data_IF_321980659570
#
_entry.id   IF_321980659570
#
_cell.length_a   1.000
_cell.length_b   1.000
_cell.length_c   1.000
_cell.angle_alpha   90.00
_cell.angle_beta   90.00
_cell.angle_gamma   90.00
#
_symmetry.space_group_name_H-M   'P 1'
#
loop_
_entity.id
_entity.type
_entity.pdbx_description
1 polymer ?
#
# COMPACT_ATOMS: atom_id res chain seq x y z
N UNK A 1 11.19 -15.02 20.89
CA UNK A 1 10.47 -14.11 20.01
C UNK A 1 11.51 -13.96 19.03
N UNK A 2 12.44 -12.82 19.35
CA UNK A 2 13.63 -12.60 18.47
C UNK A 2 14.13 -13.26 17.76
N UNK A 3 14.48 -14.41 18.04
CA UNK A 3 14.80 -15.97 17.13
C UNK A 3 14.44 -16.12 15.98
N UNK A 4 12.84 -16.22 16.22
CA UNK A 4 11.66 -16.39 15.17
C UNK A 4 11.75 -15.22 14.38
N UNK A 5 11.96 -13.77 14.91
CA UNK A 5 11.65 -12.76 13.96
C UNK A 5 13.08 -12.15 13.19
N UNK A 6 14.23 -13.22 14.12
CA UNK A 6 15.20 -12.67 13.06
C UNK A 6 15.56 -13.68 12.11
N UNK A 7 14.67 -15.38 11.93
CA UNK A 7 14.82 -16.03 11.11
C UNK A 7 13.74 -15.68 9.54
N UNK A 8 12.86 -14.62 9.89
CA UNK A 8 11.93 -14.52 8.94
C UNK A 8 12.80 -14.04 8.07
N UNK A 9 12.35 -14.16 6.35
CA UNK A 9 12.92 -13.44 5.32
C UNK A 9 12.64 -12.22 5.49
N UNK A 10 13.46 -11.58 4.56
CA UNK A 10 13.07 -9.52 4.09
C UNK A 10 12.03 -9.64 3.66
N UNK A 11 11.20 -8.86 4.04
CA UNK A 11 9.45 -8.06 3.55
C UNK A 11 9.02 -9.20 3.95
N UNK A 12 8.88 -9.82 5.00
CA UNK A 12 7.55 -11.17 5.24
C UNK A 12 6.76 -10.27 6.45
N UNK A 13 5.59 -9.87 5.98
CA UNK A 13 4.73 -9.94 7.15
C UNK A 13 3.84 -10.47 7.72
N UNK A 14 4.11 -11.60 7.63
CA UNK A 14 3.10 -12.87 8.52
C UNK A 14 2.77 -12.90 9.88
N UNK A 15 3.86 -11.95 10.80
CA UNK A 15 3.98 -12.12 11.95
C UNK A 15 2.89 -11.01 12.36
N UNK A 16 2.45 -10.16 11.30
CA UNK A 16 1.58 -9.18 12.29
C UNK A 16 0.26 -9.47 12.66
N UNK A 17 -0.60 -10.25 12.31
CA UNK A 17 -1.67 -11.04 13.24
C UNK A 17 -1.08 -11.67 14.75
N UNK A 18 -0.07 -12.03 14.99
CA UNK A 18 0.63 -12.33 16.18
C UNK A 18 0.80 -10.84 16.94
N UNK A 19 1.09 -10.10 16.46
CA UNK A 19 1.61 -8.65 17.17
C UNK A 19 0.18 -8.29 17.16
N UNK A 20 -0.95 -8.08 16.28
CA UNK A 20 -1.98 -7.47 16.73
C UNK A 20 -3.00 -8.42 18.01
N UNK A 21 -2.78 -9.89 18.06
CA UNK A 21 -3.61 -10.54 18.91
C UNK A 21 -2.83 -10.22 20.02
N UNK A 22 -1.56 -10.64 20.44
CA UNK A 22 -0.28 -10.09 21.79
C UNK A 22 -0.54 -8.63 22.07
N UNK A 23 -0.47 -7.53 21.29
CA UNK A 23 -0.85 -6.08 21.95
C UNK A 23 -2.24 -6.14 22.34
N UNK A 24 -2.90 -6.59 21.67
CA UNK A 24 -4.30 -6.60 22.28
C UNK A 24 -4.85 -6.99 23.49
N UNK A 25 -4.27 -8.31 23.50
CA UNK A 25 -4.08 -8.81 25.02
C UNK A 25 -3.73 -7.87 26.04
N UNK A 26 -2.23 -7.61 25.51
CA UNK A 26 -1.52 -6.64 26.43
C UNK A 26 -1.95 -5.16 27.18
N UNK A 27 -2.74 -5.22 25.65
CA UNK A 27 -3.35 -3.38 26.25
C UNK A 27 -4.62 -3.68 27.26
N UNK A 28 -5.24 -4.64 27.00
CA UNK A 28 -6.64 -4.96 28.06
C UNK A 28 -6.33 -5.56 29.41
N UNK A 29 -5.58 -6.01 29.86
CA UNK A 29 -4.71 -5.74 31.05
C UNK A 29 -4.06 -4.07 31.58
N UNK A 30 -4.37 -4.22 32.35
CA UNK A 30 -4.02 -2.34 33.05
C UNK A 30 -2.88 -2.84 33.73
N UNK A 31 -2.45 -3.64 34.46
CA UNK A 31 -1.23 -4.23 35.12
C UNK A 31 0.34 -4.54 34.19
N UNK A 32 -0.01 -5.50 32.81
CA UNK A 32 0.20 -5.66 31.75
C UNK A 32 0.72 -4.71 30.72
N UNK A 33 -0.38 -3.50 30.59
CA UNK A 33 0.09 -2.36 29.43
C UNK A 33 1.32 -1.64 30.12
N UNK A 34 1.78 -1.41 28.89
CA UNK A 34 3.20 -0.71 29.43
C UNK A 34 4.17 -1.39 29.97
N UNK A 35 4.12 -3.31 30.21
CA UNK A 35 5.11 -3.50 30.92
C UNK A 35 6.69 -3.93 29.98
N UNK A 36 7.23 -4.12 30.69
CA UNK A 36 8.94 -4.42 30.13
C UNK A 36 8.64 -5.17 28.67
N UNK A 37 7.38 -5.91 28.56
CA UNK A 37 7.18 -6.78 27.50
C UNK A 37 6.52 -6.50 26.71
N UNK A 38 5.15 -5.48 26.91
CA UNK A 38 4.88 -4.83 25.70
C UNK A 38 5.90 -3.77 25.29
N UNK A 39 6.61 -3.18 25.94
CA UNK A 39 7.50 -2.11 25.29
C UNK A 39 8.21 -3.10 24.05
N UNK A 40 9.12 -4.07 24.56
CA UNK A 40 9.89 -5.08 24.34
C UNK A 40 9.71 -5.48 22.52
N UNK A 41 7.86 -5.77 22.77
CA UNK A 41 7.22 -6.23 21.97
C UNK A 41 7.12 -5.27 20.42
N UNK A 42 6.71 -4.11 21.58
CA UNK A 42 6.67 -2.97 20.21
C UNK A 42 8.10 -2.28 20.08
N UNK A 43 8.93 -2.59 19.86
CA UNK A 43 9.99 -1.70 19.72
C UNK A 43 10.39 -2.84 18.78
N UNK A 44 10.71 -4.48 18.96
CA UNK A 44 10.65 -5.41 17.69
C UNK A 44 9.87 -5.27 16.69
N UNK A 45 8.55 -4.50 17.13
CA UNK A 45 7.65 -4.50 15.27
C UNK A 45 7.70 -3.31 15.09
N UNK A 46 8.10 -2.37 15.71
CA UNK A 46 8.25 -0.61 15.49
C UNK A 46 8.74 -0.33 13.70
N UNK A 47 9.89 -1.11 13.36
CA UNK A 47 10.67 -0.97 11.97
C UNK A 47 9.95 -1.82 11.18
N UNK A 48 9.30 -2.89 11.34
CA UNK A 48 8.58 -3.68 10.57
C UNK A 48 7.46 -3.22 10.04
N UNK A 49 6.29 -2.78 10.72
CA UNK A 49 5.31 -1.58 10.40
C UNK A 49 5.25 -0.74 9.49
N UNK A 50 6.84 0.22 10.19
CA UNK A 50 7.16 1.29 9.15
C UNK A 50 7.86 1.10 7.98
N UNK A 51 8.16 -0.06 7.57
CA UNK A 51 8.86 -0.60 6.11
C UNK A 51 7.79 -0.96 5.06
N UNK A 52 6.95 -1.75 6.22
CA UNK A 52 5.32 -2.00 5.73
C UNK A 52 4.74 -0.72 4.63
N UNK A 53 4.24 0.15 5.76
CA UNK A 53 3.75 1.64 5.42
C UNK A 53 4.74 1.90 4.35
N UNK A 54 5.49 2.32 4.60
CA UNK A 54 7.09 2.88 3.21
C UNK A 54 6.77 2.59 1.75
N UNK A 55 6.56 0.86 1.97
CA UNK A 55 6.39 0.13 0.93
C UNK A 55 4.77 0.32 0.26
N UNK A 56 4.03 0.70 1.01
CA UNK A 56 2.85 0.87 0.93
C UNK A 56 2.99 2.13 0.15
N UNK A 57 3.20 3.06 0.79
CA UNK A 57 3.38 4.46 0.42
C UNK A 57 4.34 4.58 -1.07
N UNK A 58 5.22 3.96 -1.23
CA UNK A 58 6.22 4.35 -2.67
C UNK A 58 5.08 2.92 -3.52
N UNK A 59 4.49 2.04 -2.92
CA UNK A 59 3.37 1.17 -4.15
C UNK A 59 2.20 2.18 -4.78
N UNK A 60 1.80 3.15 -4.01
CA UNK A 60 1.01 3.92 -4.19
C UNK A 60 1.47 5.15 -5.14
N UNK A 61 2.49 6.02 -4.56
CA UNK A 61 3.35 6.78 -5.64
C UNK A 61 3.16 6.37 -6.64
N UNK A 62 4.03 5.05 -7.15
CA UNK A 62 4.71 5.02 -8.01
C UNK A 62 3.06 4.11 -9.18
N UNK A 63 2.15 3.84 -8.86
CA UNK A 63 1.11 3.40 -9.47
C UNK A 63 0.36 5.03 -9.87
N UNK A 64 0.18 5.66 -9.45
CA UNK A 64 0.05 7.30 -9.41
C UNK A 64 1.07 7.48 -10.61
N UNK A 65 2.28 7.64 -10.46
CA UNK A 65 3.16 7.64 -11.49
C UNK A 65 3.16 6.86 -12.84
N UNK A 66 3.02 5.78 -12.84
CA UNK A 66 2.57 4.84 -14.03
C UNK A 66 0.95 4.84 -14.50
N UNK A 67 0.04 5.26 -13.99
CA UNK A 67 -1.29 5.70 -14.16
C UNK A 67 -0.89 7.06 -15.05
N UNK A 68 0.18 8.10 -14.71
CA UNK A 68 0.67 9.32 -16.05
C UNK A 68 1.29 9.04 -16.77
N UNK A 69 2.23 8.11 -17.18
CA UNK A 69 2.59 7.62 -18.14
C UNK A 69 1.44 6.68 -19.39
N UNK A 70 0.32 6.15 -18.91
CA UNK A 70 -0.76 5.58 -19.51
C UNK A 70 -1.74 6.45 -19.68
N UNK A 71 -2.15 7.87 -19.17
CA UNK A 71 -2.33 8.94 -19.77
C UNK A 71 -1.64 10.03 -20.47
N UNK A 72 -1.49 9.86 -21.73
CA UNK A 72 -1.06 10.49 -22.84
C UNK A 72 -2.23 10.94 -23.10
N UNK A 73 -2.58 12.08 -22.64
CA UNK A 73 -3.56 13.19 -23.43
C UNK A 73 -3.01 13.22 -24.94
N UNK A 74 -3.24 12.71 -25.72
CA UNK A 74 -3.37 13.13 -26.99
C UNK A 74 -4.40 14.38 -27.00
N UNK A 75 -3.00 15.72 -26.83
CA UNK A 75 -3.93 16.78 -27.38
C UNK A 75 -4.48 16.59 -28.65
N UNK A 76 -5.88 16.27 -28.72
CA UNK A 76 -6.70 16.40 -29.63
C UNK A 76 -6.34 18.08 -30.58
N UNK A 77 -5.27 18.47 -31.26
CA UNK A 77 -4.82 19.41 -31.84
C UNK A 77 -6.30 19.40 -32.63
N UNK A 78 -7.06 20.34 -32.88
CA UNK A 78 -8.05 20.97 -33.23
C UNK A 78 -7.95 20.77 -34.60
N UNK A 79 -8.68 20.28 -35.48
CA UNK A 79 -8.50 19.64 -36.50
C UNK A 79 -10.06 18.97 -37.22
N UNK A 80 -11.20 20.20 -36.87
CA UNK A 80 -12.27 20.49 -38.25
C UNK A 80 -12.45 18.75 -38.54
N UNK A 81 -14.13 18.37 -37.98
CA UNK A 81 -14.61 17.06 -38.45
C UNK A 81 -15.60 17.79 -39.86
N UNK A 82 -14.42 17.66 -40.83
CA UNK A 82 -14.83 17.75 -42.22
C UNK A 82 -16.06 16.28 -42.46
N UNK A 83 -17.00 16.23 -42.24
CA UNK A 83 -17.98 15.55 -42.51
C UNK A 83 -18.07 14.28 -44.04
N UNK A 84 -17.80 13.08 -43.93
CA UNK A 84 -17.96 12.41 -45.00
C UNK A 84 -19.21 12.22 -46.06
N UNK A 85 -19.32 13.91 -46.81
CA UNK A 85 -20.65 13.54 -47.62
C UNK A 85 -20.46 12.71 -48.33
N UNK A 86 -21.37 11.60 -48.21
CA UNK A 86 -22.20 10.60 -48.99
C UNK A 86 -23.14 10.17 -48.77
N UNK A 87 -24.58 10.95 -48.81
CA UNK A 87 -25.31 9.21 -49.40
C UNK A 87 -26.46 9.93 -50.26
N UNK A 88 -26.45 8.79 -50.99
CA UNK A 88 -26.90 9.41 -52.40
C UNK A 88 -28.56 9.03 -52.50
N UNK A 89 -29.22 9.76 -53.17
CA UNK A 89 -30.71 9.19 -54.24
C UNK A 89 -31.95 9.74 -52.97
N UNK A 90 -32.90 9.72 -53.90
CA UNK A 90 -33.27 10.15 -55.21
C UNK A 90 -35.15 10.51 -54.70
N UNK A 91 -36.10 11.17 -55.74
CA UNK A 91 -36.89 11.44 -55.69
C UNK A 91 -37.59 12.52 -56.45
#
# INVERSE_FOLDING_TARGET
>A
MDRVLTEQPPDTWDSFPLFQILNDYLRADDNLRNGRFHQHLRDTFAPLVVRYVDLMESSIAQSIHKGFEKERWDSKGYFTITWPVSRRRSG
#
